data_IF_129081398349
#
_entry.id   IF_129081398349
#
_cell.length_a   1.000
_cell.length_b   1.000
_cell.length_c   1.000
_cell.angle_alpha   90.00
_cell.angle_beta   90.00
_cell.angle_gamma   90.00
#
_symmetry.space_group_name_H-M   'P 1'
#
loop_
_entity.id
_entity.type
_entity.pdbx_description
1 polymer ?
#
# COMPACT_ATOMS: atom_id res chain seq x y z
N UNK A 1 -33.85 -14.66 16.09
CA UNK A 1 -32.48 -13.72 15.57
C UNK A 1 -33.09 -12.12 15.77
N UNK A 2 -32.41 -11.42 15.93
CA UNK A 2 -32.62 -10.14 15.89
C UNK A 2 -32.78 -9.27 14.69
N UNK A 3 -33.22 -8.04 14.67
CA UNK A 3 -33.43 -7.27 13.22
C UNK A 3 -32.27 -7.21 12.43
N UNK A 4 -31.30 -7.17 13.14
CA UNK A 4 -30.05 -6.69 12.83
C UNK A 4 -29.33 -7.91 12.17
N UNK A 5 -29.31 -9.01 13.05
CA UNK A 5 -28.44 -10.84 12.25
C UNK A 5 -29.73 -10.84 10.44
N UNK A 6 -30.41 -10.25 10.84
CA UNK A 6 -31.71 -10.71 9.40
C UNK A 6 -31.15 -9.51 8.07
N UNK A 7 -31.07 -8.35 8.63
CA UNK A 7 -30.26 -7.54 7.13
C UNK A 7 -28.97 -8.00 7.45
N UNK A 8 -27.74 -8.29 8.38
CA UNK A 8 -26.78 -8.87 8.11
C UNK A 8 -26.26 -9.92 6.88
N UNK A 9 -27.62 -10.94 7.19
CA UNK A 9 -27.74 -11.97 6.15
C UNK A 9 -28.21 -11.79 4.76
N UNK A 10 -29.01 -10.86 4.93
CA UNK A 10 -29.48 -10.30 3.19
C UNK A 10 -28.34 -9.63 2.82
N UNK A 11 -27.69 -8.51 3.62
CA UNK A 11 -26.37 -8.05 3.12
C UNK A 11 -25.05 -9.08 2.30
N UNK A 12 -24.59 -10.08 3.22
CA UNK A 12 -24.43 -10.78 3.16
C UNK A 12 -24.76 -12.02 1.61
N UNK A 13 -25.91 -12.21 1.46
CA UNK A 13 -26.74 -12.72 0.59
C UNK A 13 -26.74 -12.34 -1.30
N UNK A 14 -26.41 -10.77 -1.14
CA UNK A 14 -26.03 -10.01 -2.25
C UNK A 14 -24.38 -9.39 -2.34
N UNK A 15 -23.64 -10.12 -1.83
CA UNK A 15 -22.30 -9.93 -1.19
C UNK A 15 -21.64 -10.01 -2.82
N UNK A 16 -22.14 -11.31 -3.35
CA UNK A 16 -21.52 -11.74 -4.82
C UNK A 16 -21.84 -11.30 -5.57
N UNK A 17 -23.50 -11.09 -5.67
CA UNK A 17 -23.62 -9.85 -7.07
C UNK A 17 -23.32 -8.65 -7.23
N UNK A 18 -22.66 -7.91 -5.81
CA UNK A 18 -22.10 -6.89 -5.50
C UNK A 18 -21.17 -7.04 -6.49
N UNK A 19 -20.14 -8.19 -5.74
CA UNK A 19 -18.61 -7.98 -6.08
C UNK A 19 -18.56 -8.47 -7.54
N UNK A 20 -19.90 -9.16 -7.99
CA UNK A 20 -19.60 -9.02 -9.58
C UNK A 20 -19.83 -8.20 -10.57
N UNK A 21 -20.68 -6.93 -9.78
CA UNK A 21 -20.65 -6.10 -10.62
C UNK A 21 -19.50 -5.24 -10.13
N UNK A 22 -19.15 -5.06 -9.65
CA UNK A 22 -17.64 -4.41 -9.26
C UNK A 22 -16.69 -5.25 -10.11
N UNK A 23 -16.37 -6.32 -10.27
CA UNK A 23 -15.26 -6.49 -11.48
C UNK A 23 -16.00 -6.28 -12.68
N UNK A 24 -17.65 -6.03 -13.09
CA UNK A 24 -17.97 -5.48 -14.07
C UNK A 24 -18.15 -4.23 -14.76
N UNK A 25 -18.22 -3.38 -13.63
CA UNK A 25 -18.31 -1.85 -13.57
C UNK A 25 -16.89 -1.07 -13.52
N UNK A 26 -15.64 -2.08 -12.73
CA UNK A 26 -14.73 -1.21 -12.49
C UNK A 26 -13.62 -2.39 -13.37
N UNK A 27 -12.68 -2.10 -13.52
CA UNK A 27 -12.00 -3.38 -14.30
C UNK A 27 -11.99 -3.38 -15.96
N UNK A 28 -11.79 -2.23 -16.72
CA UNK A 28 -10.64 -2.30 -17.84
C UNK A 28 -10.48 -3.58 -18.59
N UNK A 29 -11.98 -3.77 -19.54
CA UNK A 29 -12.24 -4.72 -20.26
C UNK A 29 -11.42 -4.16 -22.12
N UNK A 30 -11.11 -2.59 -21.79
CA UNK A 30 -10.24 -2.14 -22.75
C UNK A 30 -9.20 -1.92 -23.16
N UNK A 31 -8.77 -1.90 -21.98
CA UNK A 31 -7.23 -1.07 -22.12
C UNK A 31 -6.07 -2.45 -21.65
N UNK A 32 -6.42 -3.15 -21.37
CA UNK A 32 -5.25 -5.08 -20.86
C UNK A 32 -5.08 -4.79 -19.22
N UNK A 33 -5.43 -4.06 -18.45
CA UNK A 33 -5.55 -4.42 -17.27
C UNK A 33 -5.99 -5.55 -16.60
N UNK A 34 -5.34 -6.26 -16.64
CA UNK A 34 -5.87 -7.56 -15.24
C UNK A 34 -5.84 -7.63 -14.11
N UNK A 35 -7.02 -8.34 -13.15
CA UNK A 35 -7.16 -8.47 -11.85
C UNK A 35 -5.29 -9.17 -11.87
N UNK A 36 -4.32 -9.11 -10.74
CA UNK A 36 -3.36 -9.19 -10.78
C UNK A 36 -3.45 -10.10 -8.97
N UNK A 37 -2.99 -11.58 -9.88
CA UNK A 37 -2.61 -12.69 -8.77
C UNK A 37 -1.70 -12.17 -7.65
N UNK A 38 -2.46 -12.43 -6.02
CA UNK A 38 -1.87 -11.85 -5.20
C UNK A 38 -0.99 -12.94 -4.08
N UNK A 39 -0.46 -12.70 -3.45
CA UNK A 39 0.23 -14.00 -2.19
C UNK A 39 -0.44 -13.71 -1.00
N UNK A 40 -1.45 -14.82 -1.52
CA UNK A 40 -2.18 -14.85 0.25
C UNK A 40 -1.42 -15.54 1.24
N UNK A 41 -2.21 -14.98 2.58
CA UNK A 41 -1.13 -15.45 4.17
C UNK A 41 -2.42 -15.71 5.27
N UNK A 42 -1.89 -16.33 6.16
CA UNK A 42 -3.05 -17.23 7.46
C UNK A 42 -2.22 -15.66 8.24
N UNK A 43 -3.33 -15.71 9.03
CA UNK A 43 -3.38 -14.82 10.23
C UNK A 43 -2.07 -15.20 11.13
N UNK A 44 -2.17 -16.26 11.37
CA UNK A 44 -0.93 -16.88 12.05
C UNK A 44 0.26 -16.52 12.01
N UNK A 45 0.49 -16.45 10.44
CA UNK A 45 1.67 -16.08 9.49
C UNK A 45 2.30 -14.72 9.99
N UNK A 46 1.79 -14.03 10.53
CA UNK A 46 1.51 -12.33 10.73
C UNK A 46 1.40 -11.92 12.17
N UNK A 47 2.99 -11.87 12.55
CA UNK A 47 2.97 -10.64 13.63
C UNK A 47 3.01 -9.34 13.44
N UNK A 48 1.95 -8.69 14.55
CA UNK A 48 1.17 -7.40 14.44
C UNK A 48 2.27 -6.34 15.39
N UNK A 49 2.48 -5.42 14.77
CA UNK A 49 3.13 -3.92 15.46
C UNK A 49 1.87 -3.23 15.71
N UNK A 50 2.23 -1.99 15.87
CA UNK A 50 1.25 -0.98 16.40
C UNK A 50 -0.01 -0.70 15.85
N UNK A 51 -1.14 -0.04 16.16
CA UNK A 51 -1.97 0.40 15.27
C UNK A 51 -1.40 2.03 14.90
N UNK A 52 -1.42 1.93 13.55
CA UNK A 52 -1.49 3.13 12.28
C UNK A 52 -2.74 3.63 12.39
N UNK A 53 -3.82 3.04 12.69
CA UNK A 53 -5.20 4.17 12.59
C UNK A 53 -6.52 3.14 12.60
N UNK A 54 -7.45 3.51 12.91
CA UNK A 54 -8.96 2.87 12.96
C UNK A 54 -9.90 4.13 12.30
N UNK A 55 -10.65 3.24 11.21
CA UNK A 55 -11.75 3.30 10.61
C UNK A 55 -12.99 3.42 11.05
N UNK A 56 -14.53 3.53 10.86
CA UNK A 56 -15.63 3.09 10.87
C UNK A 56 -15.71 1.80 11.19
N UNK A 57 -15.15 0.91 10.57
CA UNK A 57 -15.22 -0.80 10.46
C UNK A 57 -13.95 -1.27 10.50
N UNK A 58 -12.61 -0.58 9.87
CA UNK A 58 -11.32 -1.36 10.19
C UNK A 58 -10.57 -0.82 11.10
N UNK A 59 -9.47 -1.35 11.60
CA UNK A 59 -8.09 -1.40 11.76
C UNK A 59 -6.78 -1.10 11.19
N UNK A 60 -5.95 -0.25 10.92
CA UNK A 60 -4.83 -1.10 10.59
C UNK A 60 -3.76 -0.42 11.50
N UNK A 61 -2.71 -2.18 11.02
CA UNK A 61 -1.74 -2.16 11.92
C UNK A 61 -0.74 -2.33 11.25
N UNK A 62 0.76 -1.75 11.55
CA UNK A 62 2.10 -2.47 10.95
C UNK A 62 2.16 -3.62 10.78
N UNK A 63 2.88 -4.82 10.19
CA UNK A 63 3.15 -6.00 10.43
C UNK A 63 4.71 -5.74 10.74
N UNK A 64 4.89 -6.25 11.61
CA UNK A 64 6.83 -6.42 12.05
C UNK A 64 6.99 -7.61 11.98
N UNK A 65 6.86 -8.66 11.73
CA UNK A 65 7.45 -9.93 11.26
C UNK A 65 6.58 -10.92 10.62
N UNK A 66 6.79 -11.39 9.40
CA UNK A 66 6.46 -12.87 8.48
C UNK A 66 6.63 -13.82 9.10
N UNK A 67 6.05 -15.00 9.75
CA UNK A 67 6.57 -16.43 9.94
C UNK A 67 5.59 -17.08 8.64
N UNK A 68 6.61 -17.36 7.82
CA UNK A 68 6.14 -18.47 6.75
C UNK A 68 6.38 -19.50 6.93
N UNK A 69 5.70 -20.76 6.37
CA UNK A 69 5.56 -22.14 6.57
C UNK A 69 6.36 -22.82 5.38
N UNK A 70 7.90 -23.29 5.63
CA UNK A 70 8.42 -23.53 4.74
C UNK A 70 8.06 -24.54 3.39
N UNK A 71 6.82 -25.46 3.99
CA UNK A 71 6.71 -27.05 3.09
C UNK A 71 5.05 -25.95 2.34
N UNK A 72 4.87 -25.02 2.87
CA UNK A 72 3.78 -24.37 1.88
C UNK A 72 3.47 -23.77 1.01
N UNK A 73 3.49 -24.24 -0.35
CA UNK A 73 3.24 -23.46 -1.69
C UNK A 73 2.83 -21.84 -2.03
N UNK A 74 3.21 -21.41 -2.48
CA UNK A 74 2.22 -19.84 -3.12
C UNK A 74 0.95 -20.29 -3.65
N UNK A 75 -0.15 -20.29 -2.93
CA UNK A 75 -1.56 -20.51 -3.59
C UNK A 75 -1.73 -19.43 -4.33
N UNK A 76 -1.90 -19.33 -5.71
CA UNK A 76 -2.41 -18.01 -6.71
C UNK A 76 -4.11 -18.32 -6.40
N UNK A 77 -4.65 -17.04 -6.28
CA UNK A 77 -6.11 -16.49 -6.54
C UNK A 77 -6.61 -17.18 -7.98
N UNK A 78 -7.52 -17.51 -8.02
CA UNK A 78 -8.05 -18.00 -8.94
C UNK A 78 -7.88 -16.37 -10.20
N UNK A 79 -7.03 -16.51 -11.37
CA UNK A 79 -7.10 -15.36 -11.85
C UNK A 79 -8.52 -15.94 -13.12
N UNK A 80 -9.58 -14.83 -13.20
CA UNK A 80 -10.61 -15.82 -14.30
C UNK A 80 -10.02 -14.94 -15.69
N UNK A 81 -9.71 -16.10 -15.83
CA UNK A 81 -8.87 -16.22 -17.46
C UNK A 81 -9.75 -16.98 -18.44
N UNK A 82 -10.96 -15.67 -18.72
CA UNK A 82 -11.55 -16.06 -20.10
C UNK A 82 -10.61 -15.47 -21.36
N UNK A 83 -9.31 -15.48 -21.47
CA UNK A 83 -8.95 -14.56 -22.43
C UNK A 83 -7.40 -14.69 -22.78
N UNK A 84 -6.93 -15.43 -23.69
CA UNK A 84 -6.02 -15.17 -24.79
C UNK A 84 -4.29 -15.71 -23.98
N UNK A 85 -4.01 -16.62 -24.32
CA UNK A 85 -2.00 -16.44 -23.89
C UNK A 85 -1.71 -15.69 -25.37
N UNK A 86 -0.61 -14.81 -24.38
CA UNK A 86 0.31 -13.62 -25.25
C UNK A 86 1.52 -13.92 -25.03
N UNK A 87 2.67 -14.17 -25.42
CA UNK A 87 3.82 -14.68 -25.19
C UNK A 87 4.26 -13.21 -24.77
N UNK A 88 5.14 -12.92 -23.47
CA UNK A 88 5.60 -12.34 -23.11
C UNK A 88 7.70 -12.45 -23.26
N UNK A 89 7.23 -11.16 -24.56
CA UNK A 89 9.02 -11.39 -24.92
C UNK A 89 9.77 -10.45 -24.50
N UNK A 90 10.53 -11.02 -23.72
CA UNK A 90 11.84 -10.71 -22.69
C UNK A 90 12.60 -10.09 -23.57
N UNK A 91 12.62 -8.63 -23.69
CA UNK A 91 14.23 -7.93 -24.08
C UNK A 91 14.43 -7.92 -22.63
N UNK A 92 16.13 -8.35 -22.81
CA UNK A 92 16.72 -8.36 -21.56
C UNK A 92 17.56 -6.76 -21.67
N UNK A 93 17.27 -6.04 -20.31
CA UNK A 93 18.12 -4.96 -20.30
C UNK A 93 19.42 -5.32 -19.69
N UNK A 94 20.27 -4.48 -20.13
CA UNK A 94 21.86 -5.25 -19.86
C UNK A 94 21.73 -4.13 -18.22
N UNK A 95 22.83 -5.05 -17.08
CA UNK A 95 22.73 -4.58 -16.22
C UNK A 95 23.89 -3.60 -15.76
N UNK A 96 23.71 -2.89 -15.41
CA UNK A 96 24.63 -1.37 -15.06
C UNK A 96 25.94 -2.08 -13.77
N UNK A 97 26.66 -1.85 -14.20
CA UNK A 97 27.95 -1.86 -13.21
C UNK A 97 27.82 -1.53 -11.73
N UNK A 98 28.77 -2.31 -10.83
CA UNK A 98 28.56 -1.89 -9.34
C UNK A 98 30.25 -1.59 -8.75
N UNK A 99 29.90 0.17 -9.23
CA UNK A 99 30.77 0.86 -8.06
C UNK A 99 30.57 1.65 -6.84
N UNK A 100 30.78 0.79 -6.17
CA UNK A 100 30.11 1.23 -4.12
C UNK A 100 31.54 2.22 -4.25
N UNK A 101 31.04 3.38 -3.83
CA UNK A 101 32.09 4.34 -2.91
C UNK A 101 31.08 4.27 -1.27
N UNK A 102 32.48 4.46 -0.26
CA UNK A 102 32.51 4.04 1.02
C UNK A 102 31.08 4.48 1.84
N UNK A 103 30.29 3.59 2.38
CA UNK A 103 29.30 4.44 3.32
C UNK A 103 29.71 5.17 4.77
N UNK A 104 29.41 6.21 5.12
CA UNK A 104 29.88 6.59 6.43
C UNK A 104 29.26 6.04 7.31
N UNK A 105 29.61 5.71 8.46
CA UNK A 105 29.29 4.75 9.91
C UNK A 105 28.44 5.63 10.31
N UNK A 106 27.85 4.59 11.25
CA UNK A 106 26.76 5.14 12.01
C UNK A 106 26.94 5.76 13.12
N UNK A 107 28.22 5.78 14.07
CA UNK A 107 28.86 6.01 14.71
C UNK A 107 28.74 8.01 15.51
N UNK A 108 28.56 8.43 14.48
CA UNK A 108 28.96 9.76 14.44
C UNK A 108 27.66 10.69 14.55
N UNK A 109 26.50 10.15 14.71
CA UNK A 109 24.83 10.60 14.09
C UNK A 109 24.96 11.40 15.91
N UNK A 110 24.61 13.00 15.79
CA UNK A 110 24.11 13.41 17.38
C UNK A 110 22.88 13.55 17.60
N UNK A 111 22.45 13.35 18.77
CA UNK A 111 21.05 12.84 19.04
C UNK A 111 20.42 14.24 19.14
N UNK A 112 18.85 13.90 18.01
CA UNK A 112 18.38 14.65 17.69
C UNK A 112 18.10 15.46 15.94
N UNK A 113 19.06 14.81 15.23
CA UNK A 113 18.73 14.59 13.59
C UNK A 113 17.98 13.39 13.41
N UNK A 114 16.26 13.86 12.78
CA UNK A 114 15.95 13.03 12.54
C UNK A 114 16.49 12.21 11.09
N UNK A 115 16.68 11.18 10.72
CA UNK A 115 17.40 10.89 9.86
C UNK A 115 15.72 10.28 8.58
N UNK A 116 16.31 11.61 7.49
CA UNK A 116 14.63 11.16 6.83
C UNK A 116 14.73 10.50 6.12
N UNK A 117 13.92 9.18 6.20
CA UNK A 117 13.26 8.09 5.63
C UNK A 117 12.79 8.62 4.22
N UNK A 118 13.78 9.43 2.97
CA UNK A 118 13.35 9.32 1.94
C UNK A 118 13.36 8.28 1.20
N UNK A 119 12.22 7.34 0.80
CA UNK A 119 12.34 6.56 -0.09
C UNK A 119 12.62 7.29 -1.24
N UNK A 120 13.74 6.92 -1.97
CA UNK A 120 14.49 7.14 -3.19
C UNK A 120 13.20 6.74 -4.18
N UNK A 121 12.85 7.34 -5.12
CA UNK A 121 11.62 7.14 -6.40
C UNK A 121 12.22 6.02 -7.29
N UNK A 122 13.77 5.81 -6.99
CA UNK A 122 14.46 4.85 -8.07
C UNK A 122 14.68 3.44 -7.53
N UNK A 123 14.70 3.48 -5.35
CA UNK A 123 14.09 2.34 -5.04
C UNK A 123 12.88 1.50 -5.37
N UNK A 124 11.85 2.36 -5.61
CA UNK A 124 10.00 1.98 -5.52
C UNK A 124 10.40 1.59 -6.76
N UNK A 125 11.06 1.79 -8.13
CA UNK A 125 10.38 1.30 -9.70
C UNK A 125 11.03 0.01 -9.89
N UNK A 126 12.91 -0.45 -9.80
CA UNK A 126 13.37 -1.13 -10.08
C UNK A 126 12.98 -2.59 -10.05
N UNK A 127 12.55 -2.88 -8.97
CA UNK A 127 12.41 -4.33 -8.09
C UNK A 127 11.17 -4.42 -8.18
N UNK A 128 9.97 -3.66 -8.35
CA UNK A 128 8.71 -4.12 -8.07
C UNK A 128 7.90 -4.86 -9.34
N UNK A 129 8.91 -5.01 -10.31
CA UNK A 129 8.31 -6.64 -11.25
C UNK A 129 8.75 -7.65 -10.22
N UNK A 130 9.85 -8.30 -9.35
CA UNK A 130 9.96 -9.34 -8.87
C UNK A 130 9.28 -9.29 -7.77
N UNK A 131 8.15 -8.53 -7.11
CA UNK A 131 7.44 -8.61 -6.48
C UNK A 131 5.69 -9.36 -6.87
N UNK A 132 5.70 -9.73 -7.88
CA UNK A 132 4.68 -10.19 -8.90
C UNK A 132 5.09 -11.69 -9.27
N UNK A 133 6.73 -12.52 -9.47
CA UNK A 133 6.39 -13.35 -8.99
C UNK A 133 5.81 -14.26 -7.64
N UNK A 134 4.58 -14.70 -7.66
CA UNK A 134 3.60 -15.02 -6.35
C UNK A 134 4.73 -16.18 -5.44
N UNK A 135 5.37 -17.00 -6.26
CA UNK A 135 6.08 -17.80 -5.85
C UNK A 135 7.46 -17.45 -5.10
N UNK A 136 7.29 -16.10 -5.00
CA UNK A 136 8.47 -15.31 -4.41
C UNK A 136 7.87 -14.05 -3.72
N UNK A 137 7.10 -13.82 -3.54
CA UNK A 137 6.18 -12.63 -3.24
C UNK A 137 6.29 -12.78 -1.74
N UNK A 138 6.02 -13.99 -0.86
CA UNK A 138 5.54 -14.11 0.25
C UNK A 138 6.93 -14.02 0.88
N UNK A 139 7.93 -14.55 0.63
CA UNK A 139 9.47 -14.83 1.01
C UNK A 139 10.23 -13.36 0.65
N UNK A 140 10.10 -12.73 -0.54
CA UNK A 140 10.37 -11.19 -0.09
C UNK A 140 10.09 -10.79 0.48
N UNK A 141 8.28 -10.52 0.57
CA UNK A 141 7.72 -9.83 1.85
C UNK A 141 8.50 -9.75 3.33
N UNK A 142 8.62 -11.38 3.39
CA UNK A 142 8.92 -11.83 5.00
C UNK A 142 10.63 -11.22 4.87
N UNK A 143 11.31 -11.48 4.14
CA UNK A 143 12.77 -10.97 4.45
C UNK A 143 12.89 -9.57 4.02
N UNK A 144 11.84 -8.84 3.52
CA UNK A 144 12.05 -7.17 3.75
C UNK A 144 11.11 -6.30 4.60
N UNK A 145 10.24 -7.44 5.28
CA UNK A 145 9.21 -6.78 6.71
C UNK A 145 10.15 -5.23 7.05
N UNK A 146 11.23 -5.50 7.07
CA UNK A 146 11.87 -4.03 7.88
C UNK A 146 12.80 -3.40 7.21
N UNK A 147 12.78 -1.70 7.15
CA UNK A 147 13.44 -1.14 6.04
C UNK A 147 13.44 -0.29 7.38
N UNK A 148 15.28 0.10 7.56
CA UNK A 148 15.63 0.86 8.51
C UNK A 148 14.96 1.12 9.91
N UNK A 149 15.02 -0.23 10.12
CA UNK A 149 14.34 -0.44 11.56
C UNK A 149 12.28 0.02 12.10
N UNK A 150 11.63 0.16 10.32
CA UNK A 150 10.40 0.42 10.42
C UNK A 150 9.77 -0.83 9.39
N UNK A 151 8.39 -1.38 10.20
CA UNK A 151 7.83 -1.93 8.77
C UNK A 151 8.13 -0.97 7.96
N UNK A 152 7.87 -1.81 6.55
CA UNK A 152 7.22 -1.82 5.44
C UNK A 152 6.15 -1.98 5.11
N UNK A 153 5.26 -2.29 5.71
CA UNK A 153 3.60 -3.04 5.36
C UNK A 153 3.11 -2.83 6.65
N UNK A 154 1.54 -2.42 6.26
CA UNK A 154 0.38 -2.18 7.01
C UNK A 154 -0.22 -3.53 6.51
N UNK A 155 -1.53 -3.75 7.16
CA UNK A 155 -2.32 -4.81 7.28
C UNK A 155 -3.80 -3.91 7.77
N UNK A 156 -4.82 -4.25 6.84
CA UNK A 156 -6.03 -3.47 7.19
C UNK A 156 -7.06 -4.68 7.25
N UNK A 157 -7.78 -4.77 8.24
CA UNK A 157 -9.11 -5.75 8.80
C UNK A 157 -9.79 -5.01 9.24
N UNK A 158 -10.91 -5.75 9.64
CA UNK A 158 -12.13 -5.22 10.51
C UNK A 158 -11.51 -5.31 12.19
N UNK A 159 -12.65 -4.63 13.14
CA UNK A 159 -12.30 -4.45 13.82
C UNK A 159 -13.26 -5.72 14.91
N UNK A 160 -12.62 -6.13 15.90
CA UNK A 160 -13.51 -6.99 16.67
C UNK A 160 -15.34 -7.07 16.90
N UNK A 161 -15.14 -5.56 17.57
CA UNK A 161 -15.94 -4.95 18.22
C UNK A 161 -17.03 -4.10 17.22
N UNK A 162 -17.83 -4.92 16.28
CA UNK A 162 -18.88 -4.57 15.57
C UNK A 162 -20.35 -5.52 15.62
N UNK A 163 -21.25 -4.53 15.14
CA UNK A 163 -22.50 -5.42 15.45
C UNK A 163 -22.58 -5.74 13.81
N UNK A 164 -23.43 -6.89 13.91
CA UNK A 164 -23.91 -7.34 12.53
C UNK A 164 -24.07 -6.95 11.61
N UNK A 165 -24.42 -6.37 11.33
CA UNK A 165 -24.94 -5.27 10.18
C UNK A 165 -23.79 -4.18 9.40
N UNK A 166 -22.81 -3.81 10.64
CA UNK A 166 -21.50 -2.88 10.11
C UNK A 166 -20.47 -4.02 9.93
N UNK A 167 -20.83 -5.36 10.59
CA UNK A 167 -19.46 -6.60 10.57
C UNK A 167 -20.12 -6.70 8.71
N UNK A 168 -21.11 -7.23 8.40
CA UNK A 168 -21.67 -7.45 7.12
C UNK A 168 -21.05 -6.31 5.92
N UNK A 169 -21.46 -5.08 6.51
CA UNK A 169 -20.68 -4.06 5.39
C UNK A 169 -19.39 -4.01 5.17
N UNK A 170 -19.17 -4.19 6.73
CA UNK A 170 -17.10 -3.70 6.35
C UNK A 170 -16.33 -5.10 5.79
N UNK A 171 -17.25 -6.30 5.67
CA UNK A 171 -16.49 -7.61 5.35
C UNK A 171 -16.84 -7.09 3.49
N UNK A 172 -17.87 -6.34 2.69
CA UNK A 172 -18.01 -6.47 1.19
C UNK A 172 -17.31 -5.09 1.00
N UNK A 173 -17.56 -4.08 2.23
CA UNK A 173 -16.47 -2.42 1.62
C UNK A 173 -14.93 -3.09 1.68
N UNK A 174 -14.02 -4.12 2.54
CA UNK A 174 -12.83 -4.75 2.43
C UNK A 174 -12.65 -5.42 1.32
N UNK A 175 -13.55 -6.09 0.89
CA UNK A 175 -13.51 -6.92 -0.60
C UNK A 175 -13.38 -5.99 -1.48
N UNK A 176 -14.11 -5.35 -1.93
CA UNK A 176 -13.99 -4.04 -3.05
C UNK A 176 -13.43 -3.48 -3.08
N UNK A 177 -12.51 -2.85 -2.09
CA UNK A 177 -11.11 -2.54 -1.65
C UNK A 177 -9.81 -3.33 -2.10
N UNK A 178 -10.35 -4.49 -1.88
CA UNK A 178 -8.85 -5.42 -2.38
C UNK A 178 -8.83 -5.51 -3.85
N UNK A 179 -10.82 -5.84 -4.76
CA UNK A 179 -10.15 -5.33 -6.26
C UNK A 179 -10.39 -4.47 -6.95
N UNK A 180 -10.16 -3.15 -6.08
CA UNK A 180 -9.87 -2.21 -6.70
C UNK A 180 -8.30 -1.79 -6.69
N UNK A 181 -7.90 -2.32 -5.49
CA UNK A 181 -6.73 -2.18 -5.45
C UNK A 181 -5.55 -3.17 -6.01
N UNK A 182 -6.38 -4.41 -6.62
CA UNK A 182 -6.02 -5.24 -7.28
C UNK A 182 -5.26 -4.98 -8.71
N UNK A 183 -5.99 -3.68 -9.38
CA UNK A 183 -6.07 -3.18 -11.02
C UNK A 183 -5.05 -1.98 -10.65
N UNK A 184 -4.70 -1.78 -9.60
CA UNK A 184 -4.64 -0.16 -9.40
C UNK A 184 -2.59 -0.09 -9.59
N UNK A 185 -1.85 0.02 -10.68
CA UNK A 185 -0.33 -0.08 -9.87
C UNK A 185 0.52 1.49 -10.67
N UNK A 186 0.48 2.17 -9.73
CA UNK A 186 1.49 3.31 -10.13
C UNK A 186 2.29 3.69 -8.48
N UNK A 187 3.39 4.30 -8.87
CA UNK A 187 4.60 4.29 -7.43
C UNK A 187 3.58 5.65 -6.83
N UNK A 188 3.37 6.24 -6.96
CA UNK A 188 2.45 7.42 -5.98
C UNK A 188 1.19 7.35 -5.58
N UNK A 189 0.46 5.26 -5.76
CA UNK A 189 -0.62 5.38 -5.35
C UNK A 189 -0.59 4.05 -4.17
N UNK A 190 -0.71 3.59 -3.37
CA UNK A 190 -0.52 2.59 -2.55
C UNK A 190 -0.69 1.41 -2.66
N UNK A 191 0.09 -0.10 -2.42
CA UNK A 191 -0.30 -0.70 -3.32
C UNK A 191 -0.72 -2.32 -2.73
N UNK A 192 -1.24 -2.76 -3.38
CA UNK A 192 -1.90 -3.85 -2.64
C UNK A 192 -0.16 -5.02 -2.81
N UNK A 193 -0.13 -5.63 -1.79
CA UNK A 193 0.93 -6.58 -1.40
C UNK A 193 0.46 -8.21 -1.27
N UNK A 194 -0.83 -8.28 -0.93
CA UNK A 194 -1.13 -9.69 -0.56
C UNK A 194 -2.72 -9.21 0.32
N UNK A 195 -3.19 -10.57 0.70
CA UNK A 195 -4.03 -11.10 1.28
C UNK A 195 -4.29 -11.72 1.91
N UNK A 196 -5.38 -12.03 2.75
CA UNK A 196 -5.80 -13.28 3.60
C UNK A 196 -6.13 -14.43 2.78
N UNK A 197 -5.64 -15.78 3.04
CA UNK A 197 -6.12 -17.03 2.88
C UNK A 197 -7.75 -17.38 2.75
N UNK A 198 -8.37 -17.48 2.14
CA UNK A 198 -9.70 -18.04 1.66
C UNK A 198 -10.97 -16.93 1.30
N UNK A 199 -11.70 -16.60 1.78
CA UNK A 199 -13.18 -15.66 1.11
C UNK A 199 -13.11 -14.48 1.18
N UNK A 200 -12.95 -14.03 0.54
CA UNK A 200 -12.96 -12.15 0.28
C UNK A 200 -14.32 -11.52 1.59
N UNK A 201 -15.09 -12.45 1.39
CA UNK A 201 -16.21 -11.92 2.16
C UNK A 201 -16.52 -13.02 3.48
N UNK A 202 -15.19 -12.93 4.77
CA UNK A 202 -15.01 -13.33 5.64
C UNK A 202 -14.57 -12.10 6.83
N UNK A 203 -15.01 -12.58 8.00
CA UNK A 203 -14.63 -11.93 8.92
C UNK A 203 -13.16 -11.40 9.39
N UNK A 204 -12.70 -12.61 8.99
CA UNK A 204 -11.13 -12.92 9.35
C UNK A 204 -10.25 -12.67 7.84
N UNK A 205 -10.86 -11.89 7.20
CA UNK A 205 -10.74 -11.05 6.15
C UNK A 205 -9.63 -10.05 5.95
N UNK A 206 -8.87 -9.89 5.31
CA UNK A 206 -7.37 -8.55 5.76
C UNK A 206 -7.03 -8.35 4.14
N UNK A 207 -6.57 -7.05 3.80
CA UNK A 207 -5.44 -7.16 2.94
C UNK A 207 -4.02 -6.39 3.39
N UNK A 208 -3.30 -6.41 2.82
CA UNK A 208 -1.45 -6.25 3.17
C UNK A 208 -1.22 -5.00 1.99
N UNK A 209 -0.94 -3.86 2.37
CA UNK A 209 -0.87 -3.07 1.98
C UNK A 209 0.68 -2.55 1.74
N UNK A 210 1.22 -1.47 1.64
CA UNK A 210 2.32 -0.30 1.24
C UNK A 210 1.82 0.30 3.08
N UNK A 211 2.58 0.56 3.99
CA UNK A 211 2.76 1.84 5.05
C UNK A 211 3.07 2.92 4.56
N UNK A 212 2.42 3.68 5.07
CA UNK A 212 2.11 5.08 4.86
C UNK A 212 3.07 5.73 6.28
N UNK A 213 3.83 6.54 6.33
CA UNK A 213 4.69 6.77 7.55
C UNK A 213 4.52 8.05 7.57
N UNK A 214 3.34 8.85 6.90
CA UNK A 214 2.85 10.17 7.17
C UNK A 214 1.88 10.34 6.26
N UNK A 215 0.97 11.26 6.87
CA UNK A 215 -0.15 11.49 5.86
C UNK A 215 0.42 13.55 5.01
N UNK A 216 -0.25 13.90 4.13
CA UNK A 216 -0.02 14.89 3.40
C UNK A 216 -0.33 15.88 4.62
N UNK A 217 -1.54 15.91 5.14
CA UNK A 217 -2.30 16.98 6.12
C UNK A 217 -1.16 17.50 7.35
N UNK A 218 -0.25 16.06 7.76
CA UNK A 218 0.57 16.18 8.72
C UNK A 218 1.54 17.06 8.23
N UNK A 219 1.94 16.80 7.03
CA UNK A 219 3.39 17.07 6.50
C UNK A 219 3.03 18.78 5.42
N UNK A 220 1.62 19.07 5.59
CA UNK A 220 1.23 20.81 4.96
C UNK A 220 1.66 21.26 6.71
N UNK A 221 0.85 20.73 7.88
CA UNK A 221 1.49 21.35 8.89
C UNK A 221 3.18 21.69 9.08
N UNK A 222 3.87 20.70 8.58
CA UNK A 222 5.40 20.84 9.03
C UNK A 222 6.11 21.59 8.43
N UNK A 223 5.28 21.85 6.79
CA UNK A 223 5.85 22.64 5.65
C UNK A 223 5.30 24.13 6.09
N UNK A 224 4.41 24.42 6.95
CA UNK A 224 3.67 25.67 7.45
C UNK A 224 4.52 26.86 8.45
N UNK A 225 5.24 25.31 9.30
CA UNK A 225 5.67 25.70 10.67
C UNK A 225 6.79 25.67 10.28
N UNK A 226 7.82 25.16 9.18
CA UNK A 226 8.99 25.15 8.73
C UNK A 226 9.10 26.70 7.11
N UNK A 227 8.35 27.01 6.88
CA UNK A 227 7.78 28.54 6.38
C UNK A 227 8.27 29.73 7.23
N UNK A 228 7.08 29.55 8.40
CA UNK A 228 7.21 30.13 9.37
C UNK A 228 9.11 30.97 9.53
N UNK A 229 9.32 29.68 10.33
CA UNK A 229 10.65 29.75 10.56
C UNK A 229 11.59 30.55 10.09
N UNK A 230 11.97 30.08 8.51
CA UNK A 230 13.14 30.45 7.46
C UNK A 230 12.42 31.93 6.69
N UNK A 231 10.82 32.47 7.08
CA UNK A 231 10.71 33.84 6.54
C UNK A 231 11.41 34.29 6.99
N UNK A 232 12.19 34.88 8.07
CA UNK A 232 12.68 35.84 8.72
C UNK A 232 11.61 36.97 9.55
N UNK A 233 12.20 38.08 9.81
CA UNK A 233 11.36 38.82 10.55
C UNK A 233 10.19 40.58 9.65
N UNK A 234 9.96 41.37 10.25
CA UNK A 234 9.12 42.36 9.11
C UNK A 234 10.62 42.68 8.45
N UNK A 235 10.16 42.92 7.55
CA UNK A 235 11.08 43.28 5.81
C UNK A 235 12.16 42.42 5.26
N UNK A 236 11.97 40.86 5.92
CA UNK A 236 12.99 39.78 5.26
C UNK A 236 13.95 40.04 5.69
N UNK A 237 14.60 40.84 6.99
CA UNK A 237 15.73 40.52 7.61
C UNK A 237 15.60 38.98 7.85
N UNK A 238 17.08 38.57 8.01
CA UNK A 238 17.35 36.66 8.39
C UNK A 238 16.20 35.74 7.69
N UNK A 239 16.04 36.09 6.22
CA UNK A 239 15.38 35.08 5.84
C UNK A 239 16.02 34.18 5.40
N UNK A 240 15.86 33.16 5.21
CA UNK A 240 16.83 31.63 4.73
C UNK A 240 16.04 31.30 3.24
N UNK A 241 16.68 32.23 2.27
CA UNK A 241 16.15 32.07 1.16
C UNK A 241 16.33 30.55 0.46
N UNK A 242 17.44 29.74 0.98
CA UNK A 242 17.63 28.76 0.52
C UNK A 242 16.80 27.41 0.82
N UNK A 243 16.50 27.67 2.14
CA UNK A 243 15.72 26.68 3.25
C UNK A 243 14.53 26.74 2.34
N UNK A 244 13.75 28.36 1.97
CA UNK A 244 12.00 28.27 1.54
C UNK A 244 12.55 28.11 0.06
N UNK A 245 13.04 27.82 -0.74
CA UNK A 245 13.32 27.25 -2.54
C UNK A 245 12.93 25.95 -2.52
N UNK A 246 14.00 25.56 -1.58
CA UNK A 246 14.07 23.64 -0.96
C UNK A 246 12.48 23.28 -0.34
N UNK A 247 11.79 24.28 0.30
CA UNK A 247 10.53 23.86 0.78
C UNK A 247 9.38 24.08 -0.32
N UNK A 248 9.75 24.97 -1.55
CA UNK A 248 9.08 25.03 -2.45
C UNK A 248 9.28 24.09 -3.67
N UNK A 249 10.55 23.64 -3.82
CA UNK A 249 10.50 22.11 -4.37
C UNK A 249 10.21 21.36 -4.10
N UNK A 250 10.38 20.45 -2.45
CA UNK A 250 9.26 19.72 -1.76
C UNK A 250 8.03 19.96 -2.22
N UNK A 251 7.09 20.54 -2.68
CA UNK A 251 5.93 21.24 -2.87
C UNK A 251 5.76 20.55 -3.73
N UNK A 252 6.50 21.37 -4.56
CA UNK A 252 6.05 20.88 -6.48
C UNK A 252 6.03 19.55 -6.79
N UNK A 253 6.94 18.89 -6.10
CA UNK A 253 7.43 17.29 -6.19
C UNK A 253 5.69 16.62 -5.56
N UNK A 254 5.64 16.86 -4.52
CA UNK A 254 4.17 16.51 -4.29
C UNK A 254 2.95 16.97 -4.69
N UNK A 255 3.07 18.00 -5.26
CA UNK A 255 1.93 18.76 -6.14
C UNK A 255 2.05 17.07 -7.98
N UNK A 256 3.12 17.08 -8.03
CA UNK A 256 3.74 16.83 -9.26
C UNK A 256 3.15 15.04 -8.92
N UNK A 257 3.71 14.52 -8.09
CA UNK A 257 3.45 13.28 -7.60
C UNK A 257 1.97 12.74 -7.67
N UNK A 258 0.89 13.40 -7.23
CA UNK A 258 -0.14 13.84 -7.16
C UNK A 258 -0.96 13.76 -8.32
N UNK A 259 -0.56 14.57 -9.29
CA UNK A 259 -1.27 15.00 -10.58
C UNK A 259 -0.93 13.55 -11.36
N UNK A 260 0.07 13.26 -11.18
CA UNK A 260 0.55 11.90 -12.27
C UNK A 260 -0.03 10.66 -11.53
N UNK A 261 -0.42 10.59 -10.03
CA UNK A 261 -1.44 9.36 -9.86
C UNK A 261 -2.96 9.58 -10.06
N UNK A 262 -3.49 11.05 -9.94
CA UNK A 262 -4.42 11.16 -10.32
C UNK A 262 -4.86 11.38 -12.12
N UNK A 263 -3.91 11.41 -12.87
CA UNK A 263 -3.84 10.92 -14.38
C UNK A 263 -3.58 9.88 -14.62
N UNK A 264 -3.17 8.87 -14.22
CA UNK A 264 -3.19 7.15 -13.72
C UNK A 264 -4.88 7.22 -13.62
N UNK A 265 -5.22 7.16 -12.94
CA UNK A 265 -6.51 6.69 -12.24
C UNK A 265 -7.22 7.22 -13.47
N UNK A 266 -7.44 8.53 -14.06
CA UNK A 266 -8.49 8.98 -14.84
C UNK A 266 -8.04 8.10 -15.94
N UNK A 267 -6.95 8.12 -16.77
CA UNK A 267 -6.73 7.03 -17.84
C UNK A 267 -7.30 5.21 -17.83
N UNK A 268 -7.25 4.96 -16.34
CA UNK A 268 -8.17 3.75 -16.22
C UNK A 268 -9.28 3.62 -15.26
N UNK A 269 -9.87 4.28 -15.35
CA UNK A 269 -11.42 4.35 -15.03
C UNK A 269 -11.79 3.37 -16.47
#
# INVERSE_FOLDING_TARGET
MSGDDDLAKRLLQKADRILKEVDEAYIIKQRGHHQRAMPTFRPEELSLGKTLGTGGFGIVSEISKFSLDPDEPSEELPVDTEGEEHPITLENPQQPNNNIHPTVSLDDAIPGTFVEVVDRPEELTMNDHVHYDVKKAREFMANRCMRNGKARYAIKRLHKALTPVEKARGMIDLAIEAKYLSTVWHPNIIKLRGVAKGDMVDPDFFIIIDRLYMTLDVHIKEWAATFKSKKGSLFGIGKDKDGLKGLLIDRLTVAYDLAAAFFYLHENR
#
